data_IF_597301869340
#
_entry.id   IF_597301869340
#
_cell.length_a   1.000
_cell.length_b   1.000
_cell.length_c   1.000
_cell.angle_alpha   90.00
_cell.angle_beta   90.00
_cell.angle_gamma   90.00
#
_symmetry.space_group_name_H-M   'P 1'
#
loop_
_entity.id
_entity.type
_entity.pdbx_description
1 polymer ?
#
# COMPACT_ATOMS: atom_id res chain seq x y z
N UNK A 1 2.35 -13.57 -14.80
CA UNK A 1 1.40 -12.87 -14.71
C UNK A 1 1.30 -12.56 -13.37
N UNK A 2 0.51 -12.07 -12.64
CA UNK A 2 0.17 -11.85 -11.50
C UNK A 2 -1.50 -11.49 -11.32
N UNK A 3 -2.71 -11.78 -11.18
CA UNK A 3 -4.06 -12.28 -11.03
C UNK A 3 -4.46 -11.82 -9.98
N UNK A 4 -5.27 -10.74 -9.49
CA UNK A 4 -6.47 -10.63 -8.29
C UNK A 4 -7.28 -9.73 -8.79
N UNK A 5 -9.02 -10.68 -8.55
CA UNK A 5 -10.31 -10.26 -9.10
C UNK A 5 -9.80 -9.83 -10.32
N UNK A 6 -10.43 -8.18 -10.60
CA UNK A 6 -9.97 -7.80 -11.77
C UNK A 6 -8.87 -6.99 -12.23
N UNK A 7 -8.10 -7.02 -11.46
CA UNK A 7 -6.90 -6.48 -11.30
C UNK A 7 -5.06 -7.40 -11.87
N UNK A 8 -4.85 -7.19 -13.24
CA UNK A 8 -4.07 -7.96 -13.99
C UNK A 8 -2.83 -7.31 -14.36
N UNK A 9 -1.76 -7.65 -13.64
CA UNK A 9 -0.18 -7.73 -14.18
C UNK A 9 0.05 -8.55 -15.39
N UNK A 10 0.44 -7.79 -16.21
CA UNK A 10 1.20 -9.00 -17.37
C UNK A 10 2.48 -8.83 -17.45
N UNK A 11 3.22 -9.42 -17.02
CA UNK A 11 5.02 -9.56 -17.07
C UNK A 11 5.33 -10.18 -18.66
N UNK A 12 5.51 -9.50 -19.59
CA UNK A 12 6.37 -9.93 -20.94
C UNK A 12 7.83 -9.29 -20.91
N UNK A 13 8.30 -10.13 -22.31
CA UNK A 13 9.82 -9.16 -22.88
C UNK A 13 9.00 -8.14 -23.47
N UNK A 14 9.92 -7.24 -23.89
CA UNK A 14 9.52 -5.98 -24.73
C UNK A 14 9.69 -6.19 -26.23
N UNK A 15 9.52 -6.83 -26.92
CA UNK A 15 9.73 -7.42 -28.20
C UNK A 15 8.25 -7.14 -29.06
N UNK A 16 8.29 -7.12 -30.21
CA UNK A 16 6.95 -6.62 -30.81
C UNK A 16 6.32 -7.81 -31.59
N UNK A 17 6.89 -9.14 -31.85
CA UNK A 17 6.33 -10.89 -31.59
C UNK A 17 5.90 -10.92 -30.75
N UNK A 18 6.13 -10.75 -29.41
CA UNK A 18 5.75 -11.29 -28.47
C UNK A 18 4.72 -10.55 -27.92
N UNK A 19 4.56 -8.82 -28.35
CA UNK A 19 3.42 -8.27 -28.04
C UNK A 19 2.39 -8.74 -28.72
N UNK A 20 2.38 -8.75 -30.17
CA UNK A 20 1.49 -9.52 -31.09
C UNK A 20 0.71 -10.92 -30.39
N UNK A 21 1.73 -11.89 -30.01
CA UNK A 21 1.02 -12.65 -29.31
C UNK A 21 0.08 -12.59 -27.93
N UNK A 22 0.49 -11.81 -27.11
CA UNK A 22 -0.22 -10.78 -25.86
C UNK A 22 -1.58 -10.79 -26.66
N UNK A 23 -1.84 -9.81 -27.70
CA UNK A 23 -2.64 -9.22 -27.91
C UNK A 23 -3.73 -9.92 -28.51
N UNK A 24 -3.25 -10.85 -29.42
CA UNK A 24 -4.18 -11.93 -29.98
C UNK A 24 -4.81 -13.04 -28.66
N UNK A 25 -3.56 -13.29 -27.33
CA UNK A 25 -4.59 -14.42 -26.06
C UNK A 25 -5.89 -13.22 -25.51
N UNK A 26 -5.05 -12.05 -25.70
CA UNK A 26 -6.18 -10.76 -24.89
C UNK A 26 -7.72 -11.10 -25.65
N UNK A 27 -7.27 -10.61 -26.81
CA UNK A 27 -8.82 -10.75 -28.10
C UNK A 27 -9.58 -11.79 -27.98
N UNK A 28 -8.62 -13.39 -28.46
CA UNK A 28 -9.17 -14.49 -27.85
C UNK A 28 -9.65 -15.04 -26.76
N UNK A 29 -9.45 -14.23 -25.70
CA UNK A 29 -9.65 -14.32 -24.18
C UNK A 29 -11.17 -13.48 -24.02
N UNK A 30 -11.00 -12.23 -24.86
CA UNK A 30 -12.19 -11.36 -24.71
C UNK A 30 -13.64 -11.94 -25.51
N UNK A 31 -13.17 -12.93 -26.55
CA UNK A 31 -14.56 -13.25 -27.70
C UNK A 31 -14.81 -14.49 -26.60
N UNK A 32 -14.15 -15.34 -26.11
CA UNK A 32 -15.13 -16.60 -25.44
C UNK A 32 -15.66 -16.44 -24.11
N UNK A 33 -14.92 -15.36 -23.38
CA UNK A 33 -15.44 -14.81 -22.18
C UNK A 33 -16.64 -13.55 -22.35
N UNK A 34 -16.16 -12.79 -23.00
CA UNK A 34 -16.93 -11.68 -23.17
C UNK A 34 -16.53 -10.52 -22.54
N UNK A 35 -14.92 -10.69 -21.93
CA UNK A 35 -14.98 -9.60 -20.94
C UNK A 35 -13.67 -9.15 -21.66
N UNK A 36 -13.95 -7.87 -22.01
CA UNK A 36 -12.80 -6.76 -22.26
C UNK A 36 -11.87 -6.32 -21.55
N UNK A 37 -10.62 -5.97 -21.47
CA UNK A 37 -9.84 -5.15 -20.83
C UNK A 37 -10.00 -3.49 -20.96
N UNK A 38 -10.12 -3.04 -19.79
CA UNK A 38 -10.67 -1.26 -20.13
C UNK A 38 -8.97 -0.75 -20.33
N UNK A 39 -9.54 -0.54 -21.33
CA UNK A 39 -7.99 0.32 -21.92
C UNK A 39 -7.24 1.62 -21.25
N UNK A 40 -9.01 2.27 -20.86
CA UNK A 40 -8.86 3.62 -20.08
C UNK A 40 -7.83 3.76 -18.99
N UNK A 41 -7.96 2.32 -18.41
CA UNK A 41 -7.55 1.95 -16.74
C UNK A 41 -6.24 0.99 -17.27
N UNK A 42 -5.91 0.65 -18.47
CA UNK A 42 -4.41 0.03 -18.35
C UNK A 42 -3.43 1.19 -18.66
N UNK A 43 -2.13 0.67 -17.91
CA UNK A 43 -0.74 1.16 -18.68
C UNK A 43 0.21 0.21 -19.05
N UNK A 44 1.23 0.98 -19.63
CA UNK A 44 2.41 0.29 -20.27
C UNK A 44 3.51 0.73 -19.31
N UNK A 45 4.39 -0.41 -18.74
CA UNK A 45 5.84 0.01 -18.19
C UNK A 45 6.47 -0.34 -18.70
N UNK A 46 7.58 0.02 -19.01
CA UNK A 46 8.88 -0.11 -19.91
C UNK A 46 10.10 -0.18 -18.58
N UNK A 47 11.03 -1.32 -18.69
CA UNK A 47 12.54 -1.28 -17.92
C UNK A 47 13.50 -0.37 -18.67
N UNK A 48 14.45 -0.92 -18.87
CA UNK A 48 15.55 -0.84 -19.50
C UNK A 48 15.06 -1.38 -21.09
N UNK A 49 14.35 -0.47 -21.85
CA UNK A 49 14.00 -0.77 -23.05
C UNK A 49 14.25 0.69 -24.45
N UNK A 50 14.51 0.47 -25.73
CA UNK A 50 14.72 1.16 -26.53
C UNK A 50 13.42 2.32 -26.75
N UNK A 51 13.62 3.45 -26.91
CA UNK A 51 12.44 4.43 -27.41
C UNK A 51 11.67 3.82 -28.22
N UNK A 52 12.26 4.03 -29.73
CA UNK A 52 11.37 3.13 -30.50
C UNK A 52 10.50 1.46 -30.49
N UNK A 53 11.16 0.82 -29.45
CA UNK A 53 10.16 -0.28 -29.13
C UNK A 53 9.43 0.14 -28.59
N UNK A 54 9.44 1.19 -27.68
CA UNK A 54 8.42 1.48 -26.37
C UNK A 54 7.00 1.71 -27.27
N UNK A 55 7.51 3.15 -28.19
CA UNK A 55 6.66 3.46 -29.17
C UNK A 55 5.81 2.91 -29.75
N UNK A 56 6.82 1.67 -30.47
CA UNK A 56 5.71 0.48 -31.53
C UNK A 56 4.77 -0.22 -30.42
N UNK A 57 5.21 -0.51 -29.40
CA UNK A 57 4.12 -1.30 -28.05
C UNK A 57 3.05 -0.84 -27.63
N UNK A 58 3.45 0.85 -27.44
CA UNK A 58 1.95 1.74 -27.75
C UNK A 58 1.13 1.46 -28.39
N UNK A 59 1.65 1.43 -29.26
CA UNK A 59 0.93 1.75 -30.84
C UNK A 59 0.31 0.31 -31.33
N UNK A 60 0.61 -0.77 -31.12
CA UNK A 60 0.58 -1.93 -31.18
C UNK A 60 -0.78 -2.07 -30.08
N UNK A 61 -0.53 -2.27 -28.85
CA UNK A 61 -1.76 -2.60 -27.80
C UNK A 61 -2.42 -1.45 -27.43
N UNK A 62 -2.30 -0.54 -28.13
CA UNK A 62 -3.77 1.01 -27.70
C UNK A 62 -3.23 1.35 -26.58
N UNK A 63 -2.32 0.80 -25.59
CA UNK A 63 -2.22 1.39 -24.55
C UNK A 63 -1.04 2.37 -23.72
N UNK A 64 -1.31 3.67 -23.15
CA UNK A 64 -0.62 4.21 -23.36
C UNK A 64 0.60 4.26 -22.31
N UNK A 65 1.51 5.03 -22.33
CA UNK A 65 3.58 4.56 -21.11
C UNK A 65 2.94 4.85 -19.99
N UNK A 66 2.90 4.12 -18.82
CA UNK A 66 2.79 5.01 -17.33
C UNK A 66 3.65 5.58 -16.79
N UNK A 67 4.03 6.24 -15.61
CA UNK A 67 4.87 6.51 -14.99
C UNK A 67 4.97 6.10 -13.66
N UNK A 68 5.98 5.54 -12.96
CA UNK A 68 5.78 5.00 -11.41
C UNK A 68 6.73 6.11 -10.79
N UNK A 69 5.86 6.22 -9.42
CA UNK A 69 5.09 4.44 -8.94
C UNK A 69 3.77 4.42 -9.43
N UNK A 70 3.23 3.12 -9.57
CA UNK A 70 1.80 2.75 -9.59
C UNK A 70 1.07 1.67 -8.38
N UNK A 71 0.35 2.19 -8.29
CA UNK A 71 -0.72 1.64 -7.13
C UNK A 71 -1.06 0.28 -7.59
N UNK A 72 -1.10 -0.83 -7.24
CA UNK A 72 -1.33 -2.09 -7.60
C UNK A 72 -1.70 -2.60 -5.75
N UNK A 73 -2.96 -2.78 -5.67
CA UNK A 73 -3.73 -3.74 -4.54
C UNK A 73 -3.79 -2.34 -3.27
N UNK A 74 -3.66 -1.35 -3.74
CA UNK A 74 -3.17 -0.04 -2.56
C UNK A 74 -2.10 0.30 -2.14
N UNK A 75 -1.19 -0.47 -2.64
CA UNK A 75 0.55 -0.40 -2.50
C UNK A 75 0.89 0.06 -3.50
N UNK A 76 1.83 0.99 -3.49
CA UNK A 76 2.63 1.28 -4.49
C UNK A 76 3.99 0.56 -5.33
N UNK A 77 4.07 -0.20 -6.21
CA UNK A 77 4.84 -0.71 -6.98
C UNK A 77 6.03 0.18 -7.35
N UNK A 78 7.31 0.05 -6.93
CA UNK A 78 8.61 0.76 -6.80
C UNK A 78 9.68 0.48 -7.51
N UNK A 79 10.16 0.01 -8.09
CA UNK A 79 11.50 -0.20 -8.78
C UNK A 79 12.41 0.57 -8.17
N UNK A 80 12.38 0.96 -6.81
CA UNK A 80 13.41 1.44 -5.67
C UNK A 80 13.40 1.50 -4.60
N UNK A 81 14.06 1.47 -3.53
CA UNK A 81 14.05 0.99 -2.13
C UNK A 81 12.97 2.44 -2.10
N UNK A 82 11.85 1.78 -1.15
CA UNK A 82 10.69 2.91 -0.62
C UNK A 82 11.38 4.16 0.16
N UNK A 83 10.94 5.20 -0.26
CA UNK A 83 11.77 6.54 -0.12
C UNK A 83 10.43 6.98 1.10
N UNK A 84 10.46 8.15 1.97
CA UNK A 84 9.51 8.84 2.57
C UNK A 84 8.24 9.32 2.05
N UNK A 85 8.62 9.94 1.08
CA UNK A 85 7.15 10.65 0.01
C UNK A 85 6.85 8.76 -0.38
N UNK A 86 7.19 8.05 -1.14
CA UNK A 86 6.04 6.82 -1.41
C UNK A 86 5.21 6.58 -0.05
N UNK A 87 5.85 6.71 0.72
CA UNK A 87 5.22 6.36 2.34
C UNK A 87 3.85 7.25 2.63
N UNK A 88 3.90 8.39 1.59
CA UNK A 88 3.12 9.50 2.26
C UNK A 88 1.42 8.83 2.21
N UNK A 89 1.34 8.53 0.93
CA UNK A 89 0.14 7.83 0.57
C UNK A 89 -0.57 6.61 2.01
N UNK A 90 0.69 5.57 2.73
CA UNK A 90 0.03 5.30 4.32
C UNK A 90 -0.48 6.60 5.10
N UNK A 91 0.37 7.48 5.03
CA UNK A 91 0.35 8.22 6.23
C UNK A 91 -1.52 9.11 5.88
N UNK A 92 -1.45 9.52 4.59
CA UNK A 92 -2.56 10.05 4.17
C UNK A 92 -3.84 9.12 4.43
N UNK A 93 -3.61 7.52 4.30
CA UNK A 93 -4.39 7.03 4.90
C UNK A 93 -5.24 7.04 5.87
N UNK A 94 -4.17 7.15 6.94
CA UNK A 94 -4.03 6.78 8.17
C UNK A 94 -4.79 8.25 8.58
N UNK A 95 -4.16 9.18 8.25
CA UNK A 95 -4.77 10.54 8.77
C UNK A 95 -6.65 10.50 7.92
N UNK A 96 -6.41 10.33 6.97
CA UNK A 96 -8.10 10.26 6.47
C UNK A 96 -8.73 9.71 7.20
N UNK A 97 -8.55 8.33 7.86
CA UNK A 97 -9.37 7.74 9.06
C UNK A 97 -9.98 8.30 9.84
N UNK A 98 -8.57 8.26 10.61
CA UNK A 98 -8.72 9.17 11.82
C UNK A 98 -9.42 10.58 11.74
N UNK A 99 -9.83 11.40 10.82
CA UNK A 99 -10.21 12.14 10.70
C UNK A 99 -11.18 12.85 10.37
N UNK A 100 -12.23 11.25 9.82
CA UNK A 100 -13.91 11.55 9.95
C UNK A 100 -14.50 11.81 11.23
N UNK A 101 -15.25 12.34 10.44
CA UNK A 101 -16.26 13.05 11.77
C UNK A 101 -17.05 12.42 12.34
N UNK A 102 -17.46 10.91 11.99
CA UNK A 102 -17.95 9.90 13.10
C UNK A 102 -16.48 9.51 13.81
N UNK A 103 -15.51 9.95 13.75
CA UNK A 103 -14.29 8.80 14.53
C UNK A 103 -14.29 10.32 15.39
N UNK A 104 -14.49 11.92 15.26
CA UNK A 104 -14.24 12.81 16.66
C UNK A 104 -15.68 12.44 17.35
N UNK A 105 -16.30 11.92 17.39
CA UNK A 105 -17.08 11.60 18.27
C UNK A 105 -17.41 10.65 19.14
N UNK A 106 -16.42 9.68 18.94
CA UNK A 106 -15.89 8.46 19.34
C UNK A 106 -16.00 8.30 21.25
N UNK A 107 -16.36 8.17 21.89
CA UNK A 107 -15.53 7.41 23.47
C UNK A 107 -14.01 7.22 23.17
N UNK A 108 -13.43 6.68 24.16
CA UNK A 108 -11.84 6.54 24.68
C UNK A 108 -11.88 4.63 23.49
N UNK A 109 -12.69 4.16 24.33
CA UNK A 109 -13.46 3.08 23.95
C UNK A 109 -13.23 2.28 22.63
N UNK A 110 -14.21 3.44 21.76
CA UNK A 110 -14.59 3.37 20.68
C UNK A 110 -13.25 3.82 19.90
N UNK A 111 -12.99 4.83 20.19
CA UNK A 111 -11.26 5.06 19.82
C UNK A 111 -10.21 3.82 19.53
N UNK A 112 -10.03 3.13 20.48
CA UNK A 112 -9.41 2.41 21.01
C UNK A 112 -9.99 1.47 20.11
N UNK A 113 -10.95 0.57 20.03
CA UNK A 113 -11.50 -0.29 18.43
C UNK A 113 -11.18 -0.32 17.63
N UNK A 114 -11.21 0.77 17.17
CA UNK A 114 -11.57 1.40 15.58
C UNK A 114 -9.63 1.56 15.22
N UNK A 115 -9.04 1.81 16.40
CA UNK A 115 -7.21 1.94 16.20
C UNK A 115 -7.15 0.35 15.85
N UNK A 116 -7.81 -0.44 16.60
CA UNK A 116 -7.24 -2.23 16.71
C UNK A 116 -8.05 -2.93 15.54
N UNK A 117 -8.68 -2.28 15.22
CA UNK A 117 -9.99 -3.15 13.61
C UNK A 117 -9.09 -2.45 12.85
N UNK A 118 -8.75 -1.21 12.60
CA UNK A 118 -8.89 -0.22 11.14
C UNK A 118 -7.92 0.15 10.70
N UNK A 119 -6.97 0.74 12.11
CA UNK A 119 -5.70 1.43 11.67
C UNK A 119 -4.61 0.84 11.73
N UNK A 120 -4.86 -0.66 12.75
CA UNK A 120 -3.63 -1.35 12.86
C UNK A 120 -3.47 -2.44 11.16
N UNK A 121 -4.77 -2.42 11.00
CA UNK A 121 -4.99 -3.02 9.62
C UNK A 121 -4.05 -2.60 8.40
N UNK A 122 -4.41 -1.29 8.75
CA UNK A 122 -3.56 -0.29 7.25
C UNK A 122 -2.33 -0.68 7.64
N UNK A 123 -1.69 -0.07 8.81
CA UNK A 123 -0.40 -0.31 8.89
C UNK A 123 0.29 -1.54 8.85
N UNK A 124 -0.48 -2.98 9.16
CA UNK A 124 0.06 -3.95 9.58
C UNK A 124 0.50 -4.35 8.05
N UNK A 125 -0.85 -4.09 6.96
CA UNK A 125 -0.37 -4.59 5.94
C UNK A 125 0.97 -3.54 4.98
N UNK A 126 1.01 -2.58 4.92
CA UNK A 126 2.10 -2.18 4.82
C UNK A 126 3.66 -2.84 5.25
N UNK A 127 3.43 -2.35 6.67
CA UNK A 127 5.14 -3.43 7.15
C UNK A 127 5.30 -4.75 6.86
N UNK A 128 3.95 -5.42 6.29
CA UNK A 128 4.61 -6.94 5.34
C UNK A 128 4.68 -6.76 4.70
N UNK A 129 4.36 -5.91 3.54
CA UNK A 129 4.61 -5.99 2.28
C UNK A 129 6.21 -4.91 2.62
N UNK A 130 6.66 -4.00 2.96
CA UNK A 130 8.13 -2.79 2.36
C UNK A 130 8.41 -2.76 3.83
N UNK A 131 10.04 -2.31 3.54
CA UNK A 131 10.90 -2.04 4.98
C UNK A 131 10.39 -0.51 5.14
N UNK A 132 9.65 -0.11 5.93
CA UNK A 132 9.34 1.48 6.15
C UNK A 132 10.74 2.34 6.81
N UNK A 133 10.66 3.59 5.90
CA UNK A 133 11.85 4.68 6.58
C UNK A 133 11.37 4.50 8.07
N UNK A 134 12.63 4.74 9.16
CA UNK A 134 12.14 4.77 10.66
C UNK A 134 11.05 6.38 10.80
N UNK A 135 11.78 7.39 10.09
CA UNK A 135 10.82 8.43 10.12
C UNK A 135 9.56 8.14 9.65
N UNK A 136 9.03 7.26 8.85
CA UNK A 136 7.54 6.79 8.55
C UNK A 136 6.40 6.20 9.77
N UNK A 137 7.62 5.19 10.29
CA UNK A 137 7.52 4.54 11.30
C UNK A 137 6.79 5.43 13.03
N UNK A 138 7.75 6.23 12.74
CA UNK A 138 7.84 7.03 13.85
C UNK A 138 6.01 7.99 13.53
N UNK A 139 5.83 7.99 12.18
CA UNK A 139 4.61 9.15 12.68
C UNK A 139 3.79 8.53 12.17
N UNK A 140 3.58 7.07 12.06
CA UNK A 140 2.40 6.59 11.76
C UNK A 140 2.31 6.20 13.17
N UNK A 141 2.92 6.18 14.71
CA UNK A 141 2.78 6.10 15.86
C UNK A 141 2.45 7.17 16.18
N UNK A 142 2.69 8.17 15.45
CA UNK A 142 2.43 9.97 16.19
C UNK A 142 1.14 9.90 15.39
N UNK A 143 0.46 9.80 14.88
CA UNK A 143 -1.26 9.22 14.25
C UNK A 143 -1.88 8.69 14.90
N UNK A 144 -1.48 7.23 15.19
CA UNK A 144 -2.16 6.34 16.26
C UNK A 144 -2.59 7.24 17.47
N UNK A 145 -1.11 7.43 18.07
CA UNK A 145 -1.07 7.56 19.20
C UNK A 145 -2.16 8.90 20.09
N UNK A 146 -1.78 9.88 18.69
CA UNK A 146 -2.91 11.41 18.51
C UNK A 146 -4.31 11.29 18.41
N UNK A 147 -4.75 9.94 17.54
CA UNK A 147 -5.99 9.75 17.65
C UNK A 147 -6.60 9.24 18.81
N UNK A 148 -5.70 8.04 19.31
CA UNK A 148 -6.13 7.91 20.69
C UNK A 148 -6.83 8.83 21.67
N UNK A 149 -5.92 9.46 21.90
CA UNK A 149 -6.04 10.10 23.15
C UNK A 149 -6.87 11.74 22.64
N UNK A 150 -6.84 12.25 21.61
CA UNK A 150 -7.73 13.38 21.42
C UNK A 150 -8.54 13.35 19.78
N UNK A 151 -9.04 12.08 19.28
CA UNK A 151 -9.60 11.85 18.43
C UNK A 151 -9.46 12.28 17.01
N UNK A 152 -8.21 13.03 16.85
CA UNK A 152 -7.52 13.61 15.63
C UNK A 152 -5.91 13.03 15.53
N UNK A 153 -5.49 13.10 14.10
CA UNK A 153 -4.49 12.74 13.57
C UNK A 153 -3.23 13.66 13.79
N UNK A 154 -3.67 15.33 14.14
CA UNK A 154 -2.96 16.16 14.55
C UNK A 154 -3.10 16.89 15.96
N UNK A 155 -3.12 16.23 16.87
CA UNK A 155 -2.67 16.51 18.05
C UNK A 155 -1.64 17.30 18.46
N UNK A 156 -1.81 18.24 18.89
CA UNK A 156 -0.95 19.24 19.38
C UNK A 156 -0.15 18.99 20.96
N UNK A 157 -0.98 18.36 21.76
CA UNK A 157 -0.52 17.69 23.17
C UNK A 157 -0.42 16.45 23.16
N UNK A 158 0.76 16.19 23.95
CA UNK A 158 1.13 14.64 24.48
C UNK A 158 -0.38 13.93 24.96
N UNK A 159 0.18 12.65 24.49
CA UNK A 159 -0.94 11.81 25.69
C UNK A 159 -0.71 11.74 26.78
N UNK A 160 -2.03 11.27 27.40
CA UNK A 160 -1.73 11.08 28.79
C UNK A 160 -1.32 9.90 29.42
N UNK A 161 -0.53 9.04 28.36
CA UNK A 161 0.59 8.10 28.81
C UNK A 161 1.60 7.96 27.92
N UNK A 162 2.79 7.28 28.00
CA UNK A 162 4.03 7.32 26.60
C UNK A 162 3.58 6.06 25.99
N UNK A 163 3.45 6.50 24.67
CA UNK A 163 3.45 5.26 24.01
C UNK A 163 4.23 3.28 24.19
N UNK A 164 5.42 3.68 24.48
CA UNK A 164 5.99 2.69 24.75
C UNK A 164 5.51 2.17 25.73
N UNK A 165 4.87 2.65 26.86
CA UNK A 165 4.01 1.93 27.49
C UNK A 165 2.29 1.67 27.32
N UNK A 166 2.07 2.01 26.42
CA UNK A 166 0.43 1.72 25.86
C UNK A 166 0.78 0.25 24.95
N UNK A 167 2.12 0.68 24.30
CA UNK A 167 2.28 -0.28 23.28
C UNK A 167 2.64 -1.93 23.97
N UNK A 168 2.61 -2.20 25.46
CA UNK A 168 3.52 -3.43 25.92
C UNK A 168 2.29 -4.48 26.18
N UNK A 169 2.26 -5.94 26.23
CA UNK A 169 1.07 -6.57 26.18
C UNK A 169 0.09 -6.17 27.45
N UNK A 170 -1.18 -6.32 27.49
CA UNK A 170 -2.23 -6.37 28.43
C UNK A 170 -1.62 -6.85 29.89
N UNK A 171 -0.84 -8.03 29.95
CA UNK A 171 -0.48 -8.83 31.19
C UNK A 171 0.74 -7.88 31.84
N UNK A 172 1.45 -6.67 30.85
CA UNK A 172 2.01 -5.85 31.51
C UNK A 172 1.73 -4.46 31.72
N UNK A 173 0.28 -4.11 31.87
CA UNK A 173 -0.60 -3.31 32.06
C UNK A 173 -0.16 -2.33 30.64
N UNK A 174 -0.24 -2.83 29.68
CA UNK A 174 -0.30 -2.11 28.03
C UNK A 174 -1.65 -2.37 27.40
N UNK A 175 -1.89 -2.04 26.50
CA UNK A 175 -3.06 -1.85 25.87
C UNK A 175 -2.83 -3.40 24.81
N UNK A 176 -1.80 -3.79 24.28
CA UNK A 176 -1.37 -4.59 23.67
C UNK A 176 -1.19 -4.36 22.26
N UNK A 177 -1.28 -3.34 21.83
CA UNK A 177 -0.52 -2.75 20.83
C UNK A 177 0.68 -3.04 20.52
N UNK A 178 1.22 -3.36 19.69
CA UNK A 178 2.76 -3.22 19.10
C UNK A 178 3.26 -2.06 18.21
N UNK A 179 4.32 -1.41 18.72
CA UNK A 179 5.03 -0.21 17.92
C UNK A 179 5.20 -0.07 16.51
N UNK A 180 4.95 0.54 15.58
CA UNK A 180 4.99 0.19 13.95
C UNK A 180 6.90 -0.17 14.04
N UNK A 181 7.59 0.51 14.06
CA UNK A 181 8.84 -0.64 13.46
C UNK A 181 9.08 -1.42 14.30
N UNK A 182 8.82 -1.80 15.32
CA UNK A 182 9.19 -3.21 15.72
C UNK A 182 8.27 -4.07 14.86
N UNK A 183 6.84 -3.68 14.99
CA UNK A 183 6.18 -4.84 13.68
C UNK A 183 6.63 -4.58 12.62
N UNK A 184 7.08 -3.86 12.11
CA UNK A 184 7.94 -3.91 10.61
C UNK A 184 9.10 -4.50 10.60
N UNK A 185 10.05 -4.77 11.26
CA UNK A 185 10.97 -5.62 11.76
C UNK A 185 10.66 -6.73 11.38
N UNK A 186 9.45 -7.39 12.34
CA UNK A 186 9.02 -8.38 13.06
C UNK A 186 8.59 -9.17 11.48
N UNK A 187 7.32 -8.41 10.83
CA UNK A 187 7.21 -8.96 9.42
C UNK A 187 8.18 -8.29 8.72
N UNK A 188 9.15 -8.00 8.52
CA UNK A 188 10.28 -8.16 7.08
C UNK A 188 11.11 -10.00 7.54
N UNK A 189 11.50 -9.81 8.78
CA UNK A 189 12.09 -10.93 9.21
C UNK A 189 11.39 -12.45 8.95
N UNK A 190 10.32 -12.28 9.15
CA UNK A 190 9.22 -13.15 9.27
C UNK A 190 9.34 -13.69 7.32
N UNK A 191 9.07 -12.43 6.42
CA UNK A 191 9.38 -13.08 4.87
C UNK A 191 10.63 -13.37 5.08
N UNK A 192 11.87 -12.74 5.61
CA UNK A 192 13.15 -13.79 5.17
C UNK A 192 13.62 -14.98 5.36
N UNK A 193 12.33 -15.35 6.37
CA UNK A 193 12.66 -16.46 7.02
C UNK A 193 11.55 -17.48 6.13
N UNK A 194 11.12 -17.18 5.41
CA UNK A 194 9.75 -17.78 4.16
C UNK A 194 10.61 -17.95 3.17
N UNK A 195 12.12 -17.63 3.20
CA UNK A 195 12.80 -17.51 1.68
C UNK A 195 14.02 -18.41 1.69
#
# INVERSE_FOLDING_TARGET
>A
HLLFANDILLFTKADIPTLELVKDVLLNFAEVSGMKPNLDKCQIFFGNVDSGVRRRACNLLHIPEGSLPVIYLGLPLLASKMSSMDCKVLLDKLTSRTSSWMCNSLSFGGRLQLMAFVLFSIQVYWCSTFILPVAVTKECDRILRSFLWHGTAHGKKSGNVAWSRVCKPKKEGGLGFVGCRVWNQAAIMKIGWEI
#
